data_IF_446595577208
#
_entry.id   IF_446595577208
#
_cell.length_a   1.000
_cell.length_b   1.000
_cell.length_c   1.000
_cell.angle_alpha   90.00
_cell.angle_beta   90.00
_cell.angle_gamma   90.00
#
_symmetry.space_group_name_H-M   'P 1'
#
loop_
_entity.id
_entity.type
_entity.pdbx_description
1 polymer ?
#
# COMPACT_ATOMS: atom_id res chain seq x y z
N UNK A 1 4.32 -15.01 8.09
CA UNK A 1 4.40 -15.38 6.77
C UNK A 1 5.12 -13.71 6.13
N UNK A 2 6.51 -13.66 6.51
CA UNK A 2 6.88 -12.32 6.39
C UNK A 2 8.19 -12.21 5.32
N UNK A 3 7.76 -13.04 4.49
CA UNK A 3 8.72 -12.78 3.34
C UNK A 3 8.01 -13.07 1.98
N UNK A 4 8.54 -13.02 0.57
CA UNK A 4 7.97 -13.42 -0.40
C UNK A 4 8.07 -14.41 -0.99
N UNK A 5 8.95 -15.31 -0.31
CA UNK A 5 9.66 -16.59 -0.47
C UNK A 5 8.13 -17.40 0.54
N UNK A 6 7.66 -17.40 1.40
CA UNK A 6 6.52 -17.71 2.00
C UNK A 6 5.46 -17.30 1.40
N UNK A 7 5.37 -16.15 0.89
CA UNK A 7 3.63 -15.70 0.00
C UNK A 7 3.62 -16.64 -1.36
N UNK A 8 4.99 -16.64 -2.10
CA UNK A 8 4.79 -17.99 -2.82
C UNK A 8 4.42 -19.20 -2.38
N UNK A 9 4.85 -19.71 -1.56
CA UNK A 9 4.93 -21.33 -0.94
C UNK A 9 3.03 -21.02 -0.71
N UNK A 10 2.56 -20.00 0.33
CA UNK A 10 1.31 -19.57 0.89
C UNK A 10 0.36 -19.76 -0.78
N UNK A 11 0.24 -19.23 -1.90
CA UNK A 11 -0.39 -18.95 -2.95
C UNK A 11 -0.34 -20.52 -3.74
N UNK A 12 0.88 -21.27 -3.67
CA UNK A 12 1.21 -22.25 -4.26
C UNK A 12 -0.20 -23.48 -3.75
N UNK A 13 -0.52 -23.05 -2.64
CA UNK A 13 -1.51 -24.43 -1.61
C UNK A 13 -2.32 -24.80 -1.61
N UNK A 14 -2.76 -24.04 -2.80
CA UNK A 14 -4.17 -24.06 -3.08
C UNK A 14 -4.28 -23.27 -4.40
N UNK A 15 -4.90 -24.14 -5.71
CA UNK A 15 -5.13 -23.08 -6.92
C UNK A 15 -6.40 -22.92 -6.95
N UNK A 16 -6.57 -21.55 -6.94
CA UNK A 16 -7.93 -21.03 -6.98
C UNK A 16 -7.65 -19.50 -7.17
N UNK A 17 -9.18 -19.14 -7.86
CA UNK A 17 -9.15 -17.65 -7.90
C UNK A 17 -9.53 -16.84 -6.31
N UNK A 18 -9.44 -17.17 -5.40
CA UNK A 18 -10.08 -16.86 -4.61
C UNK A 18 -9.03 -16.68 -3.40
N UNK A 19 -7.65 -17.89 -3.82
CA UNK A 19 -6.89 -17.56 -3.13
C UNK A 19 -5.72 -16.31 -3.74
N UNK A 20 -5.93 -15.56 -2.83
CA UNK A 20 -4.86 -14.01 -3.14
C UNK A 20 -4.62 -13.20 -2.18
N UNK A 21 -4.02 -12.09 -2.08
CA UNK A 21 -3.22 -11.61 -1.17
C UNK A 21 -3.80 -9.82 -0.87
N UNK A 22 -4.30 -9.19 0.09
CA UNK A 22 -4.07 -7.73 0.40
C UNK A 22 -2.67 -7.51 0.06
N UNK A 23 -2.38 -6.67 -0.88
CA UNK A 23 -1.16 -6.68 -1.28
C UNK A 23 -1.22 -5.02 -0.46
N UNK A 24 -0.28 -5.02 0.61
CA UNK A 24 0.25 -3.56 0.84
C UNK A 24 1.62 -3.21 0.68
N UNK A 25 1.91 -2.46 0.34
CA UNK A 25 2.66 -1.48 -0.72
C UNK A 25 3.87 -0.79 0.65
N UNK A 26 3.42 -0.55 1.83
CA UNK A 26 4.27 -0.51 3.20
C UNK A 26 4.69 -1.50 3.83
N UNK A 27 4.05 -2.94 4.13
CA UNK A 27 4.47 -3.87 4.42
C UNK A 27 5.70 -4.52 3.51
N UNK A 28 5.21 -4.42 2.00
CA UNK A 28 6.08 -5.19 1.25
C UNK A 28 7.58 -4.52 1.32
N UNK A 29 7.44 -3.15 1.33
CA UNK A 29 8.97 -2.54 1.60
C UNK A 29 9.40 -2.74 3.01
N UNK A 30 8.57 -2.61 4.11
CA UNK A 30 9.44 -3.61 5.75
C UNK A 30 9.74 -4.72 5.76
N UNK A 31 9.57 -5.19 4.80
CA UNK A 31 10.14 -6.28 4.27
C UNK A 31 11.16 -6.83 3.54
N UNK A 32 11.82 -5.19 3.09
CA UNK A 32 12.70 -5.41 2.32
C UNK A 32 12.73 -5.54 0.43
N UNK A 33 11.49 -5.76 0.41
CA UNK A 33 11.14 -6.23 -0.93
C UNK A 33 10.88 -4.95 -1.84
N UNK A 34 10.65 -4.91 -3.18
CA UNK A 34 10.63 -3.82 -3.88
C UNK A 34 8.69 -4.08 -4.14
N UNK A 35 7.99 -2.99 -3.85
CA UNK A 35 7.07 -3.03 -4.33
C UNK A 35 6.52 -2.91 -5.73
N UNK A 36 6.82 -2.13 -6.30
CA UNK A 36 6.51 -2.28 -7.85
C UNK A 36 6.54 -3.75 -8.44
N UNK A 37 7.84 -4.11 -8.33
CA UNK A 37 8.09 -5.69 -8.77
C UNK A 37 6.89 -6.71 -8.09
N UNK A 38 7.36 -6.77 -6.60
CA UNK A 38 5.93 -7.38 -6.18
C UNK A 38 4.14 -7.28 -6.55
N UNK A 39 4.28 -6.05 -6.52
CA UNK A 39 2.72 -5.46 -7.37
C UNK A 39 2.69 -6.34 -8.90
N UNK A 40 4.08 -6.42 -9.75
CA UNK A 40 3.52 -7.19 -10.64
C UNK A 40 3.78 -8.34 -10.40
N UNK A 41 4.50 -9.29 -9.92
CA UNK A 41 4.64 -10.67 -9.80
C UNK A 41 3.16 -10.99 -9.68
N UNK A 42 2.22 -10.72 -8.50
CA UNK A 42 1.16 -11.42 -7.84
C UNK A 42 -0.03 -10.45 -9.13
N UNK A 43 0.21 -9.38 -9.86
CA UNK A 43 -0.89 -9.10 -10.24
C UNK A 43 -1.02 -9.79 -12.06
N UNK A 44 0.62 -10.57 -12.71
CA UNK A 44 0.35 -11.50 -13.96
C UNK A 44 -0.13 -12.42 -13.28
N UNK A 45 -0.33 -12.74 -11.95
CA UNK A 45 -1.13 -14.11 -11.56
C UNK A 45 -2.75 -13.62 -11.30
N UNK A 46 -3.57 -12.93 -11.53
CA UNK A 46 -4.25 -12.53 -10.58
C UNK A 46 -4.34 -12.99 -9.49
N UNK A 47 -3.67 -12.35 -8.44
CA UNK A 47 -3.24 -12.98 -6.91
C UNK A 47 -3.34 -11.39 -5.93
N UNK A 48 -4.00 -10.50 -6.84
CA UNK A 48 -4.05 -9.49 -5.90
C UNK A 48 -5.93 -8.74 -5.60
N UNK A 49 -5.83 -9.26 -4.26
CA UNK A 49 -7.94 -8.90 -4.01
C UNK A 49 -8.06 -7.88 -3.65
N UNK A 50 -7.25 -7.15 -2.72
CA UNK A 50 -7.16 -6.05 -2.25
C UNK A 50 -5.72 -5.10 -2.40
N UNK A 51 -5.64 -3.79 -2.36
CA UNK A 51 -4.22 -2.61 -2.21
C UNK A 51 -4.46 -2.08 -0.90
N UNK A 52 -3.40 -2.38 -0.41
CA UNK A 52 -3.39 -1.21 0.76
C UNK A 52 -2.18 -0.60 0.57
N UNK A 53 -2.06 1.11 0.25
CA UNK A 53 -2.11 2.09 -0.42
C UNK A 53 -1.11 3.16 0.21
N UNK A 54 0.00 2.69 0.99
CA UNK A 54 0.26 3.67 1.89
C UNK A 54 2.09 3.51 2.01
N UNK A 55 2.95 4.35 2.65
CA UNK A 55 4.06 4.54 2.64
C UNK A 55 4.55 4.07 3.91
N UNK A 56 6.15 4.27 3.75
CA UNK A 56 7.24 3.90 4.82
C UNK A 56 8.40 4.18 4.74
N UNK A 57 9.08 4.99 5.75
CA UNK A 57 10.90 4.84 5.66
C UNK A 57 10.96 3.26 6.55
N UNK A 58 11.79 2.64 6.05
CA UNK A 58 12.55 1.46 6.94
C UNK A 58 13.99 1.75 6.64
N UNK A 59 14.68 1.81 7.65
CA UNK A 59 15.78 1.67 8.48
C UNK A 59 16.54 0.27 8.63
N UNK A 60 15.66 -0.50 9.35
CA UNK A 60 16.04 -1.65 9.18
C UNK A 60 14.91 -2.72 9.01
N UNK A 61 14.88 -3.55 7.65
CA UNK A 61 13.79 -4.38 7.56
C UNK A 61 13.47 -5.33 8.62
N UNK A 62 11.96 -5.26 8.57
CA UNK A 62 11.03 -6.23 9.73
C UNK A 62 11.29 -5.46 11.03
N UNK A 63 12.45 -4.63 11.57
CA UNK A 63 12.81 -4.41 12.89
C UNK A 63 12.68 -3.08 13.32
N UNK A 64 12.82 -1.87 12.39
CA UNK A 64 13.03 -0.49 12.71
C UNK A 64 12.28 0.12 10.77
N UNK A 65 10.90 0.60 11.13
CA UNK A 65 10.59 1.10 10.33
C UNK A 65 9.45 2.07 11.38
N UNK A 66 8.80 3.52 9.97
CA UNK A 66 8.35 4.10 10.73
C UNK A 66 7.00 4.58 9.34
N UNK A 67 5.59 4.55 9.94
CA UNK A 67 4.80 4.91 8.58
C UNK A 67 4.80 6.37 8.49
N UNK A 68 4.42 7.23 6.89
CA UNK A 68 4.91 7.80 6.84
C UNK A 68 3.70 8.68 6.42
N UNK A 69 3.36 10.20 5.54
CA UNK A 69 2.52 10.44 4.64
C UNK A 69 2.71 9.67 3.40
N UNK A 70 2.01 9.76 2.00
CA UNK A 70 1.99 9.07 0.78
C UNK A 70 3.08 9.52 0.31
N UNK A 71 3.48 10.83 0.12
CA UNK A 71 4.34 11.51 -0.73
C UNK A 71 6.09 11.62 0.06
N UNK A 72 6.33 11.06 1.48
CA UNK A 72 7.06 11.18 1.88
C UNK A 72 8.02 9.89 2.46
N UNK A 73 7.51 8.60 1.78
CA UNK A 73 8.35 7.62 1.91
C UNK A 73 9.16 7.17 0.53
N UNK A 74 9.34 5.69 1.22
CA UNK A 74 10.35 5.04 0.53
C UNK A 74 9.97 4.36 -0.52
N UNK A 75 8.76 4.08 -0.84
CA UNK A 75 7.74 3.45 -1.60
C UNK A 75 7.93 3.99 -2.69
N UNK A 76 7.72 3.83 -4.05
CA UNK A 76 7.27 3.98 -5.08
C UNK A 76 6.23 3.75 -5.94
N UNK A 77 5.18 4.76 -4.77
CA UNK A 77 3.81 4.42 -5.00
C UNK A 77 3.30 4.78 -6.94
N UNK A 78 4.25 5.49 -6.72
CA UNK A 78 3.04 6.29 -8.43
C UNK A 78 3.64 5.04 -9.44
N UNK A 79 4.73 4.00 -8.78
CA UNK A 79 5.26 2.95 -9.91
C UNK A 79 4.59 2.06 -9.50
N UNK A 80 3.96 1.74 -8.63
CA UNK A 80 2.89 0.84 -8.37
C UNK A 80 1.45 1.29 -8.85
N UNK A 81 0.99 2.24 -8.76
CA UNK A 81 -0.26 2.71 -9.49
C UNK A 81 -0.10 2.46 -10.95
N UNK A 82 1.10 2.78 -11.54
CA UNK A 82 1.61 2.21 -12.94
C UNK A 82 1.30 1.17 -13.04
N UNK A 83 1.52 0.19 -12.37
CA UNK A 83 1.64 -1.32 -12.43
C UNK A 83 0.20 -2.34 -12.31
N UNK A 84 -0.40 -1.39 -11.32
CA UNK A 84 -2.06 -1.56 -11.47
C UNK A 84 -2.76 -1.12 -12.58
N UNK A 85 -2.16 0.13 -12.71
CA UNK A 85 -3.19 0.58 -14.34
C UNK A 85 -2.70 -0.26 -15.75
N UNK A 86 -1.28 -0.62 -15.66
CA UNK A 86 -0.97 -1.63 -16.88
C UNK A 86 -1.24 -2.90 -16.69
N UNK A 87 -2.38 -3.49 -15.55
CA UNK A 87 -2.32 -4.63 -15.64
C UNK A 87 -4.11 -5.11 -15.33
N UNK A 88 -4.40 -3.67 -15.72
CA UNK A 88 -6.72 -2.87 -15.71
C UNK A 88 -6.52 -3.84 -14.67
N UNK A 89 -6.56 -3.46 -13.43
CA UNK A 89 -6.92 -3.99 -11.85
C UNK A 89 -7.95 -3.49 -11.62
N UNK A 90 -8.74 -4.56 -11.40
CA UNK A 90 -10.56 -4.09 -11.62
C UNK A 90 -11.06 -3.84 -9.96
N UNK A 91 -10.23 -3.93 -8.97
CA UNK A 91 -10.22 -4.22 -7.32
C UNK A 91 -10.38 -2.70 -7.13
N UNK A 92 -10.38 -2.80 -5.56
CA UNK A 92 -9.73 -1.64 -4.61
C UNK A 92 -8.72 -1.04 -4.41
N UNK A 93 -8.12 0.05 -4.52
CA UNK A 93 -7.04 0.71 -3.72
C UNK A 93 -7.77 1.91 -2.83
N UNK A 94 -7.07 1.23 -1.49
CA UNK A 94 -7.38 1.66 -0.58
C UNK A 94 -6.17 2.44 0.39
N UNK A 95 -6.42 3.79 0.34
CA UNK A 95 -5.23 4.61 1.22
C UNK A 95 -5.39 4.52 2.08
N UNK A 96 -4.61 3.72 3.05
CA UNK A 96 -5.10 3.42 4.50
C UNK A 96 -3.72 3.93 5.59
N UNK A 97 -4.19 3.63 6.64
CA UNK A 97 -3.17 4.70 7.41
C UNK A 97 -2.84 5.82 7.54
N UNK A 98 -3.72 7.03 7.12
CA UNK A 98 -3.75 8.76 7.25
C UNK A 98 -2.72 9.00 8.53
N UNK A 99 -1.85 9.95 8.00
CA UNK A 99 -0.97 10.32 9.43
C UNK A 99 -1.60 11.23 9.94
N UNK A 100 -1.62 11.88 11.37
CA UNK A 100 -2.45 12.71 11.86
C UNK A 100 -1.55 13.96 11.14
N UNK A 101 -2.54 14.91 10.92
CA UNK A 101 -2.54 16.40 10.45
C UNK A 101 -2.76 17.32 11.98
N UNK A 102 -2.56 18.42 12.24
CA UNK A 102 -2.81 19.29 13.11
C UNK A 102 -3.97 19.47 13.02
N UNK A 103 -4.98 19.93 12.88
CA UNK A 103 -6.39 20.06 12.59
C UNK A 103 -7.07 18.80 13.28
N UNK A 104 -6.96 17.84 12.37
CA UNK A 104 -7.04 16.38 13.24
C UNK A 104 -6.59 16.33 14.81
N UNK A 105 -5.40 16.58 15.21
CA UNK A 105 -5.47 16.18 16.79
C UNK A 105 -6.07 17.58 17.52
N UNK A 106 -6.20 18.76 17.19
CA UNK A 106 -6.79 19.76 17.33
C UNK A 106 -8.51 19.72 17.93
N UNK A 107 -8.82 19.02 16.79
CA UNK A 107 -10.13 18.12 17.18
C UNK A 107 -10.62 17.09 18.02
N UNK A 108 -9.21 16.85 18.66
CA UNK A 108 -9.49 15.20 19.66
C UNK A 108 -9.75 14.17 19.01
N UNK A 109 -9.65 14.15 17.48
CA UNK A 109 -9.99 13.02 16.67
C UNK A 109 -9.05 11.82 17.21
N UNK A 110 -9.22 10.57 18.14
CA UNK A 110 -8.49 9.46 18.47
C UNK A 110 -8.68 8.63 17.38
N UNK A 111 -7.57 7.90 16.94
CA UNK A 111 -7.20 7.00 16.09
C UNK A 111 -7.06 5.59 16.93
N UNK A 112 -7.66 4.51 16.22
CA UNK A 112 -6.88 2.97 16.71
C UNK A 112 -6.12 2.98 16.57
N UNK A 113 -4.91 4.00 16.25
CA UNK A 113 -3.28 3.15 15.82
C UNK A 113 -2.83 4.35 16.57
N UNK A 114 -1.43 4.32 17.17
CA UNK A 114 -0.52 5.68 17.37
C UNK A 114 0.00 6.49 16.14
N UNK A 115 -0.55 8.02 15.87
CA UNK A 115 0.15 8.72 15.44
C UNK A 115 -0.97 8.95 14.12
N UNK A 116 -2.04 8.05 13.88
CA UNK A 116 -3.14 8.00 12.73
C UNK A 116 -4.29 8.72 12.76
N UNK A 117 -4.15 9.39 11.59
CA UNK A 117 -5.22 10.51 11.45
C UNK A 117 -6.22 10.31 11.39
N UNK A 118 -7.30 11.53 11.03
CA UNK A 118 -8.98 11.62 11.31
C UNK A 118 -9.02 11.98 9.77
N UNK A 119 -10.39 12.62 9.52
CA UNK A 119 -10.85 13.05 8.13
C UNK A 119 -10.00 13.70 7.44
N UNK A 120 -9.92 14.52 8.09
CA UNK A 120 -8.78 15.25 7.02
C UNK A 120 -7.24 14.88 6.47
N UNK A 121 -6.90 14.06 7.40
CA UNK A 121 -5.65 13.02 6.85
C UNK A 121 -5.84 12.21 5.66
N UNK A 122 -7.40 11.28 5.85
CA UNK A 122 -8.18 10.69 5.10
C UNK A 122 -8.60 11.34 3.95
N UNK A 123 -8.67 12.39 3.87
CA UNK A 123 -9.19 12.77 2.41
C UNK A 123 -8.02 13.75 1.92
N UNK A 124 -6.15 13.88 2.54
CA UNK A 124 -5.18 14.02 2.18
C UNK A 124 -4.86 12.62 0.97
N UNK A 125 -4.78 11.32 1.89
CA UNK A 125 -4.99 10.31 1.39
C UNK A 125 -5.62 9.69 0.13
N UNK A 126 -6.79 9.73 0.27
CA UNK A 126 -7.79 9.96 -0.83
C UNK A 126 -7.25 10.69 -2.12
N UNK A 127 -7.38 11.95 -1.86
CA UNK A 127 -6.99 13.14 -2.94
C UNK A 127 -5.37 12.79 -3.44
N UNK A 128 -4.85 12.49 -3.11
CA UNK A 128 -3.04 11.92 -3.56
C UNK A 128 -3.17 11.13 -4.72
N UNK A 129 -4.02 9.97 -3.57
CA UNK A 129 -4.00 8.42 -4.33
C UNK A 129 -4.78 8.83 -5.37
N UNK A 130 -5.88 9.61 -5.61
CA UNK A 130 -6.80 9.57 -6.98
C UNK A 130 -5.64 10.38 -8.16
N UNK A 131 -5.07 11.84 -7.83
CA UNK A 131 -4.41 12.34 -8.38
C UNK A 131 -3.10 11.49 -9.06
N UNK A 132 -2.58 10.29 -8.42
CA UNK A 132 -1.65 9.21 -9.05
C UNK A 132 -2.27 8.64 -10.07
N UNK A 133 -3.68 8.10 -9.61
CA UNK A 133 -4.69 6.86 -10.74
C UNK A 133 -4.25 8.30 -12.11
N UNK A 134 -5.18 9.54 -11.44
CA UNK A 134 -5.72 9.96 -13.00
C UNK A 134 -4.05 10.27 -13.97
N UNK A 135 -2.76 10.75 -13.22
CA UNK A 135 -1.47 10.83 -13.80
C UNK A 135 -1.13 9.41 -14.42
N UNK A 136 -1.27 8.58 -13.95
CA UNK A 136 -1.32 7.04 -14.23
C UNK A 136 -2.09 6.64 -15.94
N UNK A 137 -3.14 6.94 -15.56
CA UNK A 137 -3.93 7.08 -16.76
C UNK A 137 -4.19 7.56 -18.26
N UNK A 138 -3.42 8.57 -17.75
CA UNK A 138 -2.92 9.65 -19.30
C UNK A 138 -2.06 9.44 -19.59
N UNK A 139 -0.85 8.21 -19.79
CA UNK A 139 -0.49 7.53 -20.75
C UNK A 139 -0.31 6.90 -22.02
#
# INVERSE_FOLDING_TARGET
MGTLAHWREYLGLVESPFNGMTFDCGVTREMGEDPVAVCRWLGERDRINHVHFRNVVVRKPYVDYTEVFLDDGQVDLFGVMKELVRQKYPRTIYPEHPRAIDVDRERGIKNQYPGGGGFAAEIYNVAYTRAMLQAALTR
#
